data_IF_785467847024
#
_entry.id   IF_785467847024
#
_cell.length_a   1.000
_cell.length_b   1.000
_cell.length_c   1.000
_cell.angle_alpha   90.00
_cell.angle_beta   90.00
_cell.angle_gamma   90.00
#
_symmetry.space_group_name_H-M   'P 1'
#
loop_
_entity.id
_entity.type
_entity.pdbx_description
1 polymer ?
#
# COMPACT_ATOMS: atom_id res chain seq x y z
N UNK A 1 -45.62 -2.68 -2.38
CA UNK A 1 -44.19 -3.05 -1.86
C UNK A 1 -43.56 -2.32 -2.62
N UNK A 2 -42.54 -1.57 -0.91
CA UNK A 2 -41.85 -0.25 -1.23
C UNK A 2 -40.87 -0.47 -1.94
N UNK A 3 -40.91 0.23 -3.19
CA UNK A 3 -39.85 0.72 -4.24
C UNK A 3 -38.26 1.61 -3.06
N UNK A 4 -37.35 1.10 -2.47
CA UNK A 4 -36.55 1.40 -1.60
C UNK A 4 -35.81 2.16 -2.69
N UNK A 5 -35.20 3.72 -2.49
CA UNK A 5 -34.63 4.54 -3.43
C UNK A 5 -32.83 4.21 -3.62
N UNK A 6 -32.47 3.91 -4.17
CA UNK A 6 -31.21 3.06 -4.75
C UNK A 6 -30.20 4.63 -4.29
N UNK A 7 -29.89 4.33 -3.35
CA UNK A 7 -28.81 5.50 -2.42
C UNK A 7 -27.88 6.11 -3.35
N UNK A 8 -28.04 7.32 -3.87
CA UNK A 8 -27.58 8.06 -4.53
C UNK A 8 -25.53 8.18 -3.43
N UNK A 9 -24.92 7.57 -4.02
CA UNK A 9 -23.30 7.72 -3.42
C UNK A 9 -22.84 8.92 -4.19
N UNK A 10 -23.04 9.67 -3.00
CA UNK A 10 -22.23 11.22 -3.16
C UNK A 10 -20.81 10.80 -2.89
N UNK A 11 -20.59 10.82 -4.22
CA UNK A 11 -19.13 11.41 -4.38
C UNK A 11 -18.58 12.73 -3.74
N UNK A 12 -17.99 12.86 -2.52
CA UNK A 12 -17.03 13.47 -2.55
C UNK A 12 -15.62 12.99 -2.31
N UNK A 13 -14.55 12.92 -3.29
CA UNK A 13 -13.83 12.24 -3.61
C UNK A 13 -12.61 13.50 -3.24
N UNK A 14 -12.56 14.24 -2.64
CA UNK A 14 -12.33 15.59 -1.66
C UNK A 14 -11.24 15.27 -0.61
N UNK A 15 -10.99 14.37 -0.04
CA UNK A 15 -10.33 13.93 1.27
C UNK A 15 -8.90 12.94 0.78
N UNK A 16 -8.99 12.37 -0.33
CA UNK A 16 -7.69 10.97 -0.18
C UNK A 16 -6.34 12.17 -0.32
N UNK A 17 -7.08 13.34 -1.28
CA UNK A 17 -5.76 14.20 -1.33
C UNK A 17 -4.89 15.20 -0.32
N UNK A 18 -5.75 14.94 0.80
CA UNK A 18 -5.50 15.67 2.61
C UNK A 18 -4.65 14.14 3.40
N UNK A 19 -4.77 12.92 2.86
CA UNK A 19 -4.43 12.00 3.49
C UNK A 19 -2.70 11.62 2.64
N UNK A 20 -2.61 12.39 1.23
CA UNK A 20 -1.48 11.52 0.33
C UNK A 20 -0.49 12.20 0.85
N UNK A 21 -0.10 12.63 1.86
CA UNK A 21 1.06 13.71 2.35
C UNK A 21 1.34 13.62 3.82
N UNK A 22 -0.15 12.67 4.44
CA UNK A 22 -0.56 13.19 5.97
C UNK A 22 0.88 12.26 6.68
N UNK A 23 1.49 12.79 7.63
CA UNK A 23 2.21 12.77 8.63
C UNK A 23 1.63 10.56 8.84
N UNK A 24 0.76 10.49 8.76
CA UNK A 24 -0.44 9.49 9.55
C UNK A 24 0.30 8.26 8.73
N UNK A 25 0.74 8.69 7.07
CA UNK A 25 0.40 7.60 6.17
C UNK A 25 2.20 7.23 6.39
N UNK A 26 2.68 8.45 6.85
CA UNK A 26 4.44 8.01 6.42
C UNK A 26 4.52 7.45 7.76
N UNK A 27 3.97 7.31 8.89
CA UNK A 27 4.37 6.97 10.42
C UNK A 27 4.26 5.40 10.12
N UNK A 28 2.94 4.82 9.17
CA UNK A 28 2.33 3.82 9.10
C UNK A 28 3.32 2.95 7.86
N UNK A 29 3.85 3.73 7.15
CA UNK A 29 4.41 3.22 6.19
C UNK A 29 6.44 2.68 6.93
N UNK A 30 6.62 3.82 7.93
CA UNK A 30 7.88 3.42 8.90
C UNK A 30 7.27 1.96 9.83
N UNK A 31 6.37 1.77 10.21
CA UNK A 31 6.36 0.93 10.64
C UNK A 31 5.85 -0.44 9.69
N UNK A 32 5.38 -0.57 8.88
CA UNK A 32 5.29 -1.53 8.15
C UNK A 32 6.61 -2.28 7.75
N UNK A 33 7.68 -1.30 7.06
CA UNK A 33 8.99 -1.21 6.84
C UNK A 33 9.67 -1.86 8.17
N UNK A 34 9.35 -1.47 9.63
CA UNK A 34 10.14 -1.59 10.70
C UNK A 34 9.51 -3.42 10.94
N UNK A 35 8.48 -3.91 10.57
CA UNK A 35 7.94 -4.93 10.52
C UNK A 35 8.54 -5.81 9.63
N UNK A 36 9.06 -5.58 8.47
CA UNK A 36 9.68 -5.84 7.20
C UNK A 36 11.06 -6.46 7.49
N UNK A 37 11.16 -5.99 8.08
CA UNK A 37 12.81 -6.14 8.66
C UNK A 37 13.04 -7.52 9.80
N UNK A 38 11.89 -7.99 10.11
CA UNK A 38 11.39 -8.86 11.28
C UNK A 38 11.00 -10.17 10.15
N UNK A 39 10.66 -10.13 9.01
CA UNK A 39 10.63 -11.39 8.56
C UNK A 39 11.87 -12.36 8.06
N UNK A 40 13.06 -11.96 8.77
CA UNK A 40 13.98 -12.87 8.75
C UNK A 40 14.67 -13.23 7.35
N UNK A 41 15.98 -13.28 6.93
CA UNK A 41 16.48 -13.72 5.78
C UNK A 41 17.16 -11.95 5.17
N UNK A 42 18.52 -12.09 4.61
CA UNK A 42 19.25 -10.50 4.20
C UNK A 42 18.40 -10.53 3.04
N UNK A 43 17.35 -10.96 2.48
CA UNK A 43 16.84 -10.44 0.78
C UNK A 43 15.98 -9.39 1.26
N UNK A 44 16.09 -8.62 0.67
CA UNK A 44 15.23 -7.58 0.52
C UNK A 44 14.10 -7.72 -0.58
N UNK A 45 14.31 -8.79 -1.46
CA UNK A 45 13.13 -9.45 -2.30
C UNK A 45 12.05 -9.94 -1.31
N UNK A 46 12.56 -10.38 -0.78
CA UNK A 46 11.72 -11.34 0.66
C UNK A 46 10.66 -10.42 1.24
N UNK A 47 11.57 -9.25 1.92
CA UNK A 47 10.96 -8.44 2.90
C UNK A 47 9.54 -7.22 1.95
N UNK A 48 10.28 -7.13 0.47
CA UNK A 48 9.40 -6.17 -0.25
C UNK A 48 8.13 -7.10 -0.16
N UNK A 49 7.94 -8.65 -0.76
CA UNK A 49 7.05 -8.96 -0.87
C UNK A 49 5.93 -9.32 0.30
N UNK A 50 6.76 -9.87 1.29
CA UNK A 50 5.86 -9.52 2.42
C UNK A 50 5.40 -8.13 3.03
N UNK A 51 6.08 -7.15 2.61
CA UNK A 51 4.70 -5.84 2.28
C UNK A 51 3.71 -5.65 1.51
N UNK A 52 4.17 -6.23 0.68
CA UNK A 52 2.82 -6.47 -1.05
C UNK A 52 1.88 -7.39 -0.45
N UNK A 53 2.53 -8.77 -0.34
CA UNK A 53 0.86 -9.44 1.05
C UNK A 53 0.33 -8.82 1.96
N UNK A 54 0.84 -8.33 2.92
CA UNK A 54 0.33 -7.07 3.94
C UNK A 54 -0.66 -6.29 3.63
N UNK A 55 0.03 -5.47 2.44
CA UNK A 55 -1.14 -4.41 2.28
C UNK A 55 -1.96 -4.93 1.19
N UNK A 56 -1.61 -5.84 0.28
CA UNK A 56 -2.73 -5.79 -0.90
C UNK A 56 -3.43 -7.13 -0.86
N UNK A 57 -3.24 -8.49 0.01
CA UNK A 57 -3.74 -9.23 0.20
C UNK A 57 -3.67 -10.22 -0.59
N UNK A 58 -2.63 -10.16 -1.87
CA UNK A 58 -2.46 -10.81 -2.70
C UNK A 58 -0.66 -11.11 -3.26
N UNK A 59 -0.18 -11.83 -3.91
CA UNK A 59 1.19 -12.12 -4.06
C UNK A 59 1.47 -10.90 -4.82
N UNK A 60 2.53 -10.53 -4.86
CA UNK A 60 3.72 -9.80 -5.75
C UNK A 60 3.73 -10.74 -7.01
N UNK A 61 3.23 -10.11 -8.41
CA UNK A 61 3.53 -10.18 -9.45
C UNK A 61 5.00 -9.77 -9.84
N UNK A 62 5.12 -10.56 -10.91
CA UNK A 62 7.07 -10.03 -12.01
C UNK A 62 7.34 -8.83 -11.70
N UNK A 63 6.65 -8.36 -12.57
CA UNK A 63 6.60 -6.83 -13.00
C UNK A 63 6.55 -5.53 -12.23
N UNK A 64 5.65 -6.08 -10.93
CA UNK A 64 5.65 -5.21 -9.46
C UNK A 64 6.65 -5.39 -8.32
N UNK A 65 7.42 -6.83 -8.61
CA UNK A 65 8.66 -7.04 -8.01
C UNK A 65 9.53 -6.18 -8.74
N UNK A 66 10.38 -6.04 -9.97
CA UNK A 66 11.63 -5.84 -10.29
C UNK A 66 11.12 -4.23 -10.01
N UNK A 67 10.14 -3.57 -10.13
CA UNK A 67 9.53 -2.16 -9.59
C UNK A 67 9.96 -1.23 -8.67
N UNK A 68 9.40 -2.33 -7.23
CA UNK A 68 9.10 -2.45 -5.98
C UNK A 68 10.47 -2.45 -5.28
N UNK A 69 11.46 -3.74 -5.92
CA UNK A 69 12.54 -4.04 -5.14
C UNK A 69 13.53 -3.11 -5.64
N UNK A 70 13.34 -2.57 -7.38
CA UNK A 70 14.56 -1.32 -7.36
C UNK A 70 13.68 -0.17 -6.35
N UNK A 71 12.55 0.29 -6.32
CA UNK A 71 12.27 1.30 -5.40
C UNK A 71 13.24 1.07 -4.37
N UNK A 72 13.05 -0.09 -2.81
CA UNK A 72 13.50 -0.03 -1.96
C UNK A 72 15.32 -0.23 -2.46
N UNK A 73 15.80 -0.51 -3.56
CA UNK A 73 16.96 -0.21 -3.22
C UNK A 73 17.60 1.12 -3.35
N UNK A 74 17.22 2.08 -4.36
CA UNK A 74 17.05 3.26 -5.06
C UNK A 74 16.82 4.51 -3.46
N UNK A 75 15.54 4.17 -2.94
CA UNK A 75 14.76 5.53 -1.87
C UNK A 75 14.89 4.52 -0.91
N UNK A 76 14.96 3.20 -0.37
CA UNK A 76 14.70 2.31 0.75
C UNK A 76 13.81 1.79 0.93
N UNK A 77 13.09 0.89 1.69
CA UNK A 77 12.29 0.07 1.83
C UNK A 77 10.68 0.39 2.70
N UNK A 78 10.91 2.26 3.26
CA UNK A 78 9.76 3.29 3.59
C UNK A 78 9.26 3.34 2.56
N UNK A 79 9.77 3.69 1.27
CA UNK A 79 9.20 4.08 0.29
C UNK A 79 8.61 3.48 -0.67
N UNK A 80 8.66 1.94 -0.44
CA UNK A 80 7.71 1.24 -0.81
C UNK A 80 6.48 0.77 -0.18
N UNK A 81 6.84 1.38 1.20
CA UNK A 81 5.67 1.17 2.30
C UNK A 81 4.71 2.31 1.84
N UNK A 82 5.21 3.61 1.48
CA UNK A 82 4.22 4.82 1.08
C UNK A 82 3.38 4.45 -0.52
N UNK A 83 4.31 3.95 -1.39
CA UNK A 83 3.87 3.54 -2.62
C UNK A 83 2.60 2.93 -2.07
N UNK A 84 2.75 1.25 -1.88
CA UNK A 84 1.54 0.37 -1.26
C UNK A 84 0.17 0.89 -0.60
N UNK A 85 0.71 1.68 0.58
CA UNK A 85 -0.37 2.71 1.33
C UNK A 85 -1.02 3.66 0.40
N UNK A 86 -0.63 4.33 -0.76
CA UNK A 86 -1.10 5.11 -1.49
C UNK A 86 -1.51 4.36 -2.84
N UNK A 87 -1.54 3.26 -3.31
CA UNK A 87 -1.78 2.74 -4.34
C UNK A 87 -3.29 2.39 -4.51
N UNK A 88 -3.91 2.68 -5.70
CA UNK A 88 -5.28 2.57 -5.68
C UNK A 88 -5.96 1.36 -5.15
N UNK A 89 -5.25 0.09 -5.89
CA UNK A 89 -5.66 -1.44 -5.38
C UNK A 89 -5.64 -1.60 -3.68
N UNK A 90 -5.15 -0.42 -2.86
CA UNK A 90 -5.39 -0.27 -1.57
C UNK A 90 -6.70 0.79 -0.87
N UNK A 91 -6.87 1.49 -1.41
CA UNK A 91 -7.62 2.36 -1.57
C UNK A 91 -9.43 1.98 -2.30
N UNK A 92 -9.56 0.65 -3.34
CA UNK A 92 -10.44 0.34 -4.10
C UNK A 92 -10.14 -0.74 -4.11
N UNK A 93 -11.22 -1.90 -3.19
CA UNK A 93 -11.00 -3.46 -2.88
C UNK A 93 -12.26 -3.58 -4.29
N UNK A 94 -11.70 -3.60 -5.48
CA UNK A 94 -12.73 -4.48 -6.81
C UNK A 94 -13.52 -5.75 -6.25
#
# INVERSE_FOLDING_TARGET
GRMAPKRSRSTTPIQSLGLFNSRFVNRQAEFLAGRAEGVGGDDLTTRVQAMVTWTLGRPMDHDERDLLVGLAREFGIEQVGRVLLNSNEFVFLE
#
